data_IF_228939230821
#
_entry.id   IF_228939230821
#
_cell.length_a   1.000
_cell.length_b   1.000
_cell.length_c   1.000
_cell.angle_alpha   90.00
_cell.angle_beta   90.00
_cell.angle_gamma   90.00
#
_symmetry.space_group_name_H-M   'P 1'
#
loop_
_entity.id
_entity.type
_entity.pdbx_description
1 polymer ?
#
# COMPACT_ATOMS: atom_id res chain seq x y z
N UNK A 1 11.61 -6.72 -17.04
CA UNK A 1 10.17 -7.08 -16.27
C UNK A 1 10.15 -7.28 -15.06
N UNK A 2 10.18 -6.49 -14.26
CA UNK A 2 9.35 -6.52 -12.29
C UNK A 2 8.11 -6.82 -12.42
N UNK A 3 7.82 -7.72 -11.20
CA UNK A 3 6.81 -7.71 -10.42
C UNK A 3 7.27 -6.54 -9.19
N UNK A 4 5.83 -5.96 -8.86
CA UNK A 4 6.06 -4.44 -8.17
C UNK A 4 4.87 -4.63 -7.20
N UNK A 5 4.96 -4.61 -6.20
CA UNK A 5 4.54 -5.45 -4.85
C UNK A 5 3.79 -3.97 -4.07
N UNK A 6 2.83 -3.56 -3.88
CA UNK A 6 2.31 -2.33 -3.37
C UNK A 6 1.41 -2.23 -2.34
N UNK A 7 2.33 -1.97 -0.75
CA UNK A 7 1.68 -2.96 0.46
C UNK A 7 1.07 -1.19 0.63
N UNK A 8 -0.14 -1.40 0.26
CA UNK A 8 -1.32 -0.16 0.35
C UNK A 8 -1.69 -0.29 1.34
N UNK A 9 -2.46 1.04 2.20
CA UNK A 9 -3.94 1.61 2.99
C UNK A 9 -3.44 2.59 3.64
N UNK A 10 -4.30 3.47 4.46
CA UNK A 10 -4.18 4.67 5.09
C UNK A 10 -2.79 4.29 6.38
N UNK A 11 -2.40 5.71 6.58
CA UNK A 11 -1.54 5.54 7.51
C UNK A 11 -2.06 5.02 9.22
N UNK A 12 -1.64 4.41 9.86
CA UNK A 12 -1.48 3.63 11.24
C UNK A 12 -2.35 2.22 11.35
N UNK A 13 -2.76 1.87 9.89
CA UNK A 13 -3.48 0.99 9.13
C UNK A 13 -2.34 -0.92 10.03
N UNK A 14 -0.94 -0.64 9.92
CA UNK A 14 -0.30 -1.64 10.07
C UNK A 14 0.70 -1.99 8.74
N UNK A 15 0.86 -1.19 7.72
CA UNK A 15 1.68 -1.89 6.60
C UNK A 15 2.82 -2.64 7.09
N UNK A 16 3.58 -1.35 7.85
CA UNK A 16 4.80 -1.51 7.76
C UNK A 16 5.37 -2.71 8.84
N UNK A 17 4.24 -3.01 9.89
CA UNK A 17 4.18 -3.94 10.88
C UNK A 17 4.11 -5.54 10.11
N UNK A 18 2.86 -5.80 9.37
CA UNK A 18 2.45 -7.14 9.04
C UNK A 18 3.02 -7.06 7.26
N UNK A 19 2.89 -6.27 6.19
CA UNK A 19 3.32 -6.27 4.79
C UNK A 19 4.02 -7.08 4.13
N UNK A 20 4.89 -7.64 5.17
CA UNK A 20 6.10 -8.66 4.56
C UNK A 20 5.26 -10.41 4.54
N UNK A 21 4.46 -10.37 5.97
CA UNK A 21 4.14 -11.59 5.86
C UNK A 21 2.92 -11.94 4.38
N UNK A 22 2.43 -10.87 3.68
CA UNK A 22 1.75 -10.78 2.27
C UNK A 22 2.52 -10.96 1.02
N UNK A 23 3.71 -10.72 0.87
CA UNK A 23 4.26 -10.34 -0.07
C UNK A 23 5.17 -11.63 -0.25
N UNK A 24 6.13 -12.21 -1.57
CA UNK A 24 7.32 -13.12 -1.42
C UNK A 24 8.21 -12.80 -0.63
N UNK A 25 8.70 -13.75 0.00
CA UNK A 25 9.57 -13.45 1.22
C UNK A 25 11.26 -13.04 0.08
N UNK A 26 12.00 -12.27 0.90
CA UNK A 26 13.27 -11.66 0.56
C UNK A 26 13.20 -10.51 -0.55
N UNK A 27 11.79 -10.06 -0.39
CA UNK A 27 11.65 -8.80 -1.28
C UNK A 27 12.18 -7.68 -0.63
N UNK A 28 12.80 -6.63 -1.19
CA UNK A 28 13.60 -5.16 -1.08
C UNK A 28 11.86 -4.81 -0.70
N UNK A 29 11.87 -3.90 0.26
CA UNK A 29 10.59 -2.90 0.76
C UNK A 29 11.11 -1.80 1.04
N UNK A 30 10.81 -0.82 -0.12
CA UNK A 30 11.21 0.63 -0.39
C UNK A 30 10.00 1.41 0.36
N UNK A 31 10.43 1.88 1.49
CA UNK A 31 9.36 2.51 2.50
C UNK A 31 10.01 4.15 2.47
N UNK A 32 9.44 5.09 2.07
CA UNK A 32 9.96 6.38 1.73
C UNK A 32 10.68 6.91 3.04
N UNK A 33 8.91 6.84 3.84
CA UNK A 33 9.18 7.18 5.47
C UNK A 33 10.05 6.42 6.65
N UNK A 34 10.51 5.19 6.00
CA UNK A 34 11.93 4.34 6.94
C UNK A 34 12.84 5.23 6.26
N UNK A 35 13.00 5.34 5.25
CA UNK A 35 14.14 6.37 4.66
C UNK A 35 14.30 7.25 5.19
N UNK A 36 13.41 7.99 4.98
CA UNK A 36 13.75 9.51 5.75
C UNK A 36 13.79 9.32 7.18
N UNK A 37 13.11 8.89 7.97
CA UNK A 37 13.57 8.38 9.37
C UNK A 37 14.90 8.42 9.65
N UNK A 38 15.53 7.02 8.76
CA UNK A 38 17.13 7.15 8.94
C UNK A 38 17.99 8.10 9.10
N UNK A 39 18.23 8.94 8.46
CA UNK A 39 18.60 10.28 8.04
C UNK A 39 17.98 11.20 9.32
N UNK A 40 17.27 10.98 9.71
CA UNK A 40 16.42 12.00 10.80
C UNK A 40 16.83 11.51 12.30
N UNK A 41 17.22 10.17 12.42
CA UNK A 41 17.87 9.83 13.49
C UNK A 41 19.30 9.90 13.40
N UNK A 42 20.29 10.52 12.09
CA UNK A 42 21.07 10.33 11.93
C UNK A 42 21.58 11.88 12.47
N UNK A 43 20.68 13.01 12.40
CA UNK A 43 20.65 14.22 12.46
C UNK A 43 20.73 14.99 11.97
N UNK A 44 20.08 14.83 10.50
CA UNK A 44 20.10 15.43 8.98
C UNK A 44 19.31 16.52 8.99
N UNK A 45 19.55 17.72 8.99
CA UNK A 45 17.68 18.68 8.87
C UNK A 45 17.27 18.53 7.97
N UNK A 46 17.50 18.18 6.66
CA UNK A 46 16.89 17.92 5.26
C UNK A 46 16.65 16.62 5.10
N UNK A 47 16.73 15.92 6.32
CA UNK A 47 15.91 14.21 6.45
C UNK A 47 14.78 13.51 5.21
N UNK A 48 13.82 14.61 4.91
CA UNK A 48 13.11 13.92 3.87
C UNK A 48 13.22 14.33 2.47
N UNK A 49 14.27 15.42 2.05
CA UNK A 49 14.62 15.65 0.76
C UNK A 49 16.21 14.42 0.49
N UNK A 50 16.74 14.38 1.57
CA UNK A 50 17.46 12.93 1.39
C UNK A 50 17.32 11.85 1.20
N UNK A 51 16.07 11.35 2.30
CA UNK A 51 15.26 10.27 2.08
C UNK A 51 14.83 9.98 0.64
N UNK A 52 14.06 11.46 0.29
CA UNK A 52 13.23 11.27 -1.50
C UNK A 52 13.96 10.76 -2.46
N UNK A 53 15.82 11.37 -2.27
CA UNK A 53 16.68 11.29 -3.16
C UNK A 53 17.00 9.90 -2.95
N UNK A 54 17.23 9.21 -1.50
CA UNK A 54 17.63 8.14 -1.44
C UNK A 54 16.85 7.02 -2.20
N UNK A 55 15.61 7.30 -1.85
CA UNK A 55 13.76 6.11 -1.90
C UNK A 55 14.40 6.14 -3.72
N UNK A 56 14.23 7.29 -4.76
CA UNK A 56 14.54 7.45 -6.07
C UNK A 56 15.70 6.48 -7.06
N UNK A 57 17.19 7.03 -6.23
CA UNK A 57 18.37 6.13 -5.97
C UNK A 57 17.76 4.61 -6.07
N UNK A 58 17.12 3.83 -5.05
CA UNK A 58 17.10 2.76 -4.51
C UNK A 58 15.64 1.91 -5.85
N UNK A 59 14.69 3.10 -6.19
CA UNK A 59 14.03 2.74 -7.21
C UNK A 59 14.48 2.72 -8.50
N UNK A 60 14.98 3.05 -9.05
CA UNK A 60 15.90 3.39 -10.11
C UNK A 60 16.79 1.50 -10.62
N UNK A 61 17.24 1.70 -9.52
CA UNK A 61 18.40 0.66 -9.22
C UNK A 61 17.52 -0.79 -9.42
N UNK A 62 16.02 -0.69 -8.50
CA UNK A 62 15.56 -1.92 -8.66
C UNK A 62 15.06 -2.21 -10.05
N UNK A 63 14.53 -1.19 -10.45
CA UNK A 63 13.90 -0.86 -12.05
C UNK A 63 14.56 -1.51 -13.11
N UNK A 64 15.91 -1.10 -13.34
CA UNK A 64 16.85 -0.86 -14.37
C UNK A 64 17.80 -2.53 -14.33
N UNK A 65 17.68 -2.85 -12.66
CA UNK A 65 17.73 -4.62 -12.79
C UNK A 65 16.91 -5.89 -13.35
N UNK A 66 15.67 -5.11 -13.54
CA UNK A 66 14.43 -5.90 -13.61
C UNK A 66 14.24 -6.54 -12.15
N UNK A 67 14.71 -6.28 -10.99
CA UNK A 67 14.27 -7.18 -10.32
C UNK A 67 12.91 -7.17 -9.57
N UNK A 68 12.03 -7.90 -8.74
CA UNK A 68 11.15 -7.80 -8.47
C UNK A 68 11.68 -7.14 -6.82
N UNK A 69 10.43 -6.25 -6.25
CA UNK A 69 10.30 -5.56 -5.32
C UNK A 69 9.47 -5.09 -4.92
N UNK A 70 9.02 -4.37 -3.66
CA UNK A 70 7.88 -3.65 -3.19
C UNK A 70 7.99 -2.39 -2.25
N UNK A 71 6.95 -1.88 -2.48
CA UNK A 71 7.20 -0.36 -1.97
C UNK A 71 5.47 -0.29 -1.27
N UNK A 72 5.92 0.70 0.06
CA UNK A 72 4.88 0.96 0.78
C UNK A 72 4.27 2.19 0.48
N UNK A 73 2.82 2.43 0.06
CA UNK A 73 2.19 3.57 -0.06
C UNK A 73 0.53 3.66 0.71
N UNK A 74 0.62 4.74 0.82
CA UNK A 74 -1.04 4.91 1.59
C UNK A 74 -2.26 4.84 0.36
N UNK A 75 -2.31 4.89 -1.02
CA UNK A 75 -3.19 4.94 -1.85
C UNK A 75 -4.21 5.78 -1.77
N UNK A 76 -3.97 6.87 -1.16
CA UNK A 76 -5.28 7.81 -0.41
C UNK A 76 -4.83 8.97 -1.42
N UNK A 77 -3.52 9.38 -2.18
CA UNK A 77 -4.21 10.31 -2.84
C UNK A 77 -3.77 10.36 -4.54
N UNK A 78 -4.27 10.78 -5.36
CA UNK A 78 -4.20 10.78 -6.47
C UNK A 78 -2.55 10.22 -7.48
N UNK A 79 -2.00 11.00 -6.71
CA UNK A 79 -0.22 11.44 -6.95
C UNK A 79 0.30 10.03 -6.62
N UNK A 80 0.09 9.48 -5.56
CA UNK A 80 0.42 7.23 -5.65
C UNK A 80 0.06 6.63 -6.91
N UNK A 81 -1.37 7.13 -7.37
CA UNK A 81 -1.49 6.62 -8.48
C UNK A 81 -0.41 7.42 -10.09
N UNK A 82 -0.67 8.38 -9.87
CA UNK A 82 0.63 8.83 -10.69
C UNK A 82 1.67 8.08 -11.08
N UNK A 83 2.60 8.03 -9.44
CA UNK A 83 3.74 7.23 -8.97
C UNK A 83 3.63 6.19 -10.16
N UNK A 84 2.48 5.03 -9.41
CA UNK A 84 2.63 3.99 -10.00
C UNK A 84 2.47 3.55 -11.48
N UNK A 85 1.79 4.63 -12.32
CA UNK A 85 1.72 4.77 -13.26
C UNK A 85 2.80 4.98 -14.16
N UNK A 86 4.04 5.76 -13.45
CA UNK A 86 5.40 6.11 -14.08
C UNK A 86 5.81 4.62 -13.74
N UNK A 87 5.90 4.21 -12.76
CA UNK A 87 6.91 3.16 -12.96
C UNK A 87 6.77 1.86 -13.27
N UNK A 88 5.06 1.69 -13.65
CA UNK A 88 4.79 1.02 -14.70
C UNK A 88 4.97 1.09 -16.26
N UNK A 89 5.15 2.84 -16.70
CA UNK A 89 5.37 2.82 -17.50
C UNK A 89 7.32 2.97 -18.22
N UNK A 90 8.24 2.63 -17.13
CA UNK A 90 9.06 2.90 -17.20
C UNK A 90 9.50 1.45 -17.90
N UNK A 91 8.97 0.47 -17.80
CA UNK A 91 8.81 -0.99 -19.07
C UNK A 91 7.17 -1.60 -18.67
N UNK A 92 6.99 -1.30 -19.82
CA UNK A 92 5.22 -2.05 -20.50
C UNK A 92 4.91 -3.61 -19.74
N UNK A 93 6.03 -4.28 -19.63
CA UNK A 93 5.91 -5.41 -18.83
C UNK A 93 5.60 -5.91 -17.34
N UNK A 94 6.05 -4.86 -16.87
CA UNK A 94 6.01 -4.69 -15.38
C UNK A 94 4.90 -4.63 -15.07
N UNK A 95 4.47 -5.83 -13.86
CA UNK A 95 3.27 -5.87 -13.19
C UNK A 95 2.99 -4.91 -11.68
N UNK A 96 1.88 -4.66 -11.58
CA UNK A 96 1.71 -4.17 -10.43
C UNK A 96 0.47 -4.77 -9.05
N UNK A 97 1.11 -5.24 -8.56
CA UNK A 97 0.01 -6.28 -7.86
C UNK A 97 0.21 -5.80 -5.78
N UNK A 98 -1.49 -5.19 -5.68
CA UNK A 98 -1.50 -4.77 -4.13
C UNK A 98 -2.12 -5.49 -3.67
N UNK A 99 -1.41 -4.83 -2.33
CA UNK A 99 -1.59 -6.08 -1.28
C UNK A 99 -2.13 -4.50 -0.49
N UNK A 100 -3.86 -4.66 -0.40
CA UNK A 100 -4.72 -3.40 0.52
C UNK A 100 -5.00 -3.73 2.05
N UNK A 101 -4.23 -3.39 3.08
CA UNK A 101 -4.92 -3.10 4.50
C UNK A 101 -5.91 -1.63 4.55
N UNK A 102 -7.05 -2.56 4.93
CA UNK A 102 -8.36 -1.51 5.50
C UNK A 102 -9.33 -2.12 6.68
N UNK A 103 -9.68 -1.42 6.75
CA UNK A 103 -10.45 -1.54 8.16
C UNK A 103 -11.90 -0.58 8.01
N UNK A 104 -12.97 -1.64 8.72
CA UNK A 104 -14.32 -0.88 9.42
C UNK A 104 -13.97 0.19 10.15
N UNK A 105 -12.98 0.32 11.17
CA UNK A 105 -12.54 1.26 12.07
C UNK A 105 -11.81 1.80 11.92
N UNK A 106 -11.64 3.44 11.56
CA UNK A 106 -11.01 4.47 11.20
C UNK A 106 -10.44 4.49 12.32
N UNK A 107 -11.04 4.73 13.81
CA UNK A 107 -10.20 4.77 15.45
C UNK A 107 -8.94 4.06 15.28
N UNK A 108 -8.69 3.16 14.55
CA UNK A 108 -7.75 2.24 15.00
C UNK A 108 -6.61 2.76 14.18
N UNK A 109 -6.99 3.34 13.43
CA UNK A 109 -5.96 3.88 12.18
C UNK A 109 -5.42 5.20 13.50
N UNK A 110 -6.26 5.98 13.50
CA UNK A 110 -5.77 7.12 14.53
C UNK A 110 -5.11 6.80 15.74
N UNK A 111 -5.53 5.82 16.32
CA UNK A 111 -4.92 5.51 17.90
C UNK A 111 -3.40 5.03 17.86
N UNK A 112 -2.91 4.16 16.16
CA UNK A 112 -1.77 3.82 16.07
C UNK A 112 -0.91 4.62 15.64
N UNK A 113 -1.71 5.75 14.67
CA UNK A 113 -0.93 6.80 14.31
C UNK A 113 -0.55 7.30 15.80
N UNK A 114 -0.90 7.88 16.55
CA UNK A 114 -0.81 8.67 17.87
C UNK A 114 0.28 7.80 18.71
N UNK A 115 0.64 6.46 18.83
CA UNK A 115 0.97 5.66 19.94
C UNK A 115 2.67 5.50 19.01
N UNK A 116 2.46 5.53 17.53
CA UNK A 116 3.77 5.67 16.75
C UNK A 116 4.55 7.50 16.95
N UNK A 117 3.59 8.04 17.19
CA UNK A 117 4.37 9.56 17.18
C UNK A 117 4.59 9.51 18.93
N UNK A 118 4.30 8.92 19.68
CA UNK A 118 4.86 9.08 21.02
C UNK A 118 6.30 8.38 21.24
N UNK A 119 6.22 7.35 20.06
CA UNK A 119 7.71 6.49 19.95
C UNK A 119 8.25 7.38 19.23
N UNK A 120 8.50 8.62 19.06
CA UNK A 120 9.41 9.36 18.21
C UNK A 120 9.16 9.36 16.82
N UNK A 121 8.10 8.75 16.13
CA UNK A 121 7.78 8.79 14.65
C UNK A 121 7.30 9.85 14.19
N UNK A 122 7.14 10.04 13.25
CA UNK A 122 6.26 11.03 12.49
C UNK A 122 4.88 11.30 12.62
N UNK A 123 4.41 12.80 12.92
CA UNK A 123 2.40 12.47 13.54
C UNK A 123 2.45 12.52 12.05
N UNK A 124 1.09 11.82 11.47
CA UNK A 124 0.59 12.00 10.42
C UNK A 124 -0.79 13.00 11.07
N UNK A 125 -1.16 13.89 10.45
CA UNK A 125 -2.40 14.66 10.79
C UNK A 125 -3.53 13.67 10.66
N UNK A 126 -4.80 14.32 12.12
CA UNK A 126 -6.22 13.08 11.56
C UNK A 126 -6.69 13.66 10.65
N UNK A 127 -6.72 14.73 10.09
CA UNK A 127 -7.50 14.98 8.72
C UNK A 127 -6.80 14.50 7.74
N UNK A 128 -5.48 14.23 7.21
CA UNK A 128 -5.00 13.38 6.58
C UNK A 128 -5.17 11.56 6.38
N UNK A 129 -5.23 11.34 7.64
CA UNK A 129 -5.69 10.12 8.14
C UNK A 129 -7.00 9.87 7.37
N UNK A 130 -7.95 11.07 7.72
CA UNK A 130 -9.15 10.75 7.30
C UNK A 130 -9.41 10.42 5.80
N UNK A 131 -8.99 11.72 5.00
CA UNK A 131 -8.83 11.94 3.84
C UNK A 131 -8.42 10.60 3.08
N UNK A 132 -7.02 10.33 3.50
CA UNK A 132 -6.65 8.56 3.22
C UNK A 132 -7.53 7.90 3.09
N UNK A 133 -7.97 7.78 4.16
CA UNK A 133 -8.82 6.38 4.95
C UNK A 133 -10.30 6.22 3.43
N UNK A 134 -11.18 7.47 3.71
CA UNK A 134 -11.98 7.75 2.43
C UNK A 134 -11.98 7.64 1.26
N UNK A 135 -10.91 7.86 0.72
CA UNK A 135 -10.11 8.26 -0.44
C UNK A 135 -9.76 6.97 -1.24
N UNK A 136 -8.78 6.31 -0.42
CA UNK A 136 -8.31 4.54 -0.48
C UNK A 136 -9.18 3.56 -1.30
N UNK A 137 -10.69 3.60 -1.30
CA UNK A 137 -11.37 2.60 -2.11
C UNK A 137 -11.86 3.53 -3.20
N UNK A 138 -12.25 4.60 -3.18
CA UNK A 138 -12.36 5.24 -4.69
C UNK A 138 -11.77 5.54 -5.70
N UNK A 139 -10.17 6.27 -5.28
CA UNK A 139 -8.96 5.86 -6.04
C UNK A 139 -8.56 4.98 -6.45
N UNK A 140 -8.75 3.78 -5.57
CA UNK A 140 -8.07 2.82 -6.04
C UNK A 140 -9.20 1.68 -7.62
N UNK A 141 -10.44 2.08 -7.08
CA UNK A 141 -11.38 1.73 -8.28
C UNK A 141 -11.09 2.70 -9.55
N UNK A 142 -10.99 3.99 -9.41
CA UNK A 142 -10.74 4.65 -10.62
C UNK A 142 -9.54 4.70 -11.18
N UNK A 143 -8.50 3.55 -10.66
CA UNK A 143 -7.13 3.55 -11.00
C UNK A 143 -7.05 1.87 -11.03
N UNK A 144 -7.62 1.34 -11.63
CA UNK A 144 -8.18 -0.51 -11.54
C UNK A 144 -6.94 -0.87 -12.92
N UNK A 145 -7.50 -0.02 -13.94
CA UNK A 145 -6.51 -0.97 -15.25
C UNK A 145 -5.40 -0.91 -15.12
N UNK A 146 -4.41 -0.09 -14.12
CA UNK A 146 -2.95 0.15 -13.52
C UNK A 146 -2.49 -1.58 -13.21
N UNK A 147 -3.58 -2.36 -12.36
CA UNK A 147 -3.34 -2.92 -11.32
C UNK A 147 -3.68 -3.96 -11.87
N UNK A 148 -2.21 -5.53 -11.87
CA UNK A 148 -2.26 -6.94 -12.27
C UNK A 148 -3.08 -7.85 -10.89
N UNK A 149 -3.07 -7.42 -9.84
CA UNK A 149 -3.56 -8.24 -8.75
C UNK A 149 -3.76 -7.42 -7.70
N UNK A 150 -4.87 -7.85 -7.08
CA UNK A 150 -5.14 -7.35 -5.81
C UNK A 150 -5.37 -8.20 -4.32
N UNK A 151 -4.68 -8.37 -2.92
CA UNK A 151 -5.31 -8.91 -2.24
C UNK A 151 -5.35 -7.77 -1.12
N UNK A 152 -6.77 -7.80 -0.75
CA UNK A 152 -7.38 -7.01 0.23
C UNK A 152 -7.23 -8.00 1.66
N UNK A 153 -6.44 -6.86 2.83
CA UNK A 153 -6.18 -7.66 4.34
C UNK A 153 -7.28 -6.62 4.71
N UNK A 154 -7.98 -6.91 5.61
CA UNK A 154 -9.15 -6.77 6.68
C UNK A 154 -8.04 -7.02 7.90
N UNK A 155 -8.03 -5.70 8.77
CA UNK A 155 -7.56 -5.41 9.76
C UNK A 155 -8.33 -5.36 10.94
N UNK A 156 -8.58 -5.86 12.30
CA UNK A 156 -9.19 -5.38 13.38
C UNK A 156 -8.17 -4.88 14.62
N UNK A 157 -8.93 -4.81 15.60
CA UNK A 157 -8.05 -4.53 17.38
C UNK A 157 -7.94 -6.00 17.25
N UNK A 158 -8.67 -6.23 17.63
CA UNK A 158 -8.98 -7.92 18.27
C UNK A 158 -7.75 -9.49 17.72
N UNK A 159 -7.72 -9.29 16.20
CA UNK A 159 -7.55 -9.83 15.69
C UNK A 159 -6.07 -9.69 14.71
N UNK A 160 -5.39 -10.94 14.11
CA UNK A 160 -4.23 -10.53 13.09
C UNK A 160 -4.92 -10.51 11.93
N UNK A 161 -4.00 -9.71 11.09
CA UNK A 161 -4.54 -8.89 9.39
C UNK A 161 -5.13 -10.44 8.56
N UNK A 162 -6.41 -10.54 7.90
CA UNK A 162 -7.03 -11.47 7.56
C UNK A 162 -7.27 -11.43 6.15
N UNK A 163 -6.82 -12.43 5.11
CA UNK A 163 -7.39 -11.88 3.86
C UNK A 163 -8.60 -11.92 3.74
N UNK A 164 -9.15 -10.93 3.01
CA UNK A 164 -10.88 -11.45 2.64
C UNK A 164 -11.31 -11.75 1.51
N UNK A 165 -10.29 -10.99 0.82
CA UNK A 165 -10.58 -11.51 -1.01
C UNK A 165 -9.17 -11.35 -2.13
N UNK A 166 -9.26 -12.03 -3.16
CA UNK A 166 -8.10 -12.10 -3.74
C UNK A 166 -8.62 -11.89 -5.11
N UNK A 167 -7.96 -11.36 -5.64
CA UNK A 167 -8.09 -10.93 -7.57
C UNK A 167 -6.81 -10.99 -8.27
N UNK A 168 -7.14 -11.88 -9.49
CA UNK A 168 -6.17 -11.60 -10.56
C UNK A 168 -6.53 -11.55 -12.09
N UNK A 169 -5.83 -10.33 -12.43
CA UNK A 169 -6.26 -9.86 -13.70
C UNK A 169 -6.29 -11.12 -14.64
N UNK A 170 -4.86 -11.42 -14.79
CA UNK A 170 -4.31 -12.28 -16.12
C UNK A 170 -5.46 -13.62 -16.06
N UNK A 171 -6.05 -14.19 -14.65
CA UNK A 171 -6.97 -15.36 -14.62
C UNK A 171 -8.08 -14.90 -14.73
N UNK A 172 -8.59 -13.83 -14.43
CA UNK A 172 -9.82 -13.53 -14.55
C UNK A 172 -10.64 -14.43 -13.26
N UNK A 173 -9.79 -14.53 -12.11
CA UNK A 173 -10.08 -15.00 -10.81
C UNK A 173 -10.66 -14.36 -9.74
N UNK A 174 -11.17 -14.11 -8.92
CA UNK A 174 -11.99 -13.78 -8.11
C UNK A 174 -12.36 -14.46 -6.58
N UNK A 175 -11.10 -14.73 -6.21
CA UNK A 175 -11.88 -15.23 -4.83
C UNK A 175 -12.07 -14.74 -3.07
N UNK A 176 -13.35 -15.11 -2.85
CA UNK A 176 -13.97 -14.42 -1.70
C UNK A 176 -13.90 -15.20 -0.55
N UNK A 177 -13.32 -14.69 0.44
CA UNK A 177 -13.40 -15.44 2.04
C UNK A 177 -14.71 -15.23 2.59
N UNK A 178 -15.42 -16.46 3.51
CA UNK A 178 -16.45 -16.49 3.87
C UNK A 178 -17.04 -15.22 4.78
N UNK A 179 -16.12 -14.90 5.93
CA UNK A 179 -16.15 -13.44 6.52
C UNK A 179 -15.76 -12.25 6.14
N UNK A 180 -16.63 -11.40 5.27
CA UNK A 180 -16.37 -10.11 4.37
C UNK A 180 -16.56 -8.86 5.57
N UNK A 181 -15.43 -7.65 5.12
CA UNK A 181 -15.58 -6.84 6.52
C UNK A 181 -16.58 -6.14 5.42
N UNK A 182 -17.12 -4.95 6.28
CA UNK A 182 -18.26 -3.38 5.31
C UNK A 182 -17.55 -3.13 4.15
N UNK A 183 -16.38 -2.43 4.39
CA UNK A 183 -15.29 -2.20 3.39
C UNK A 183 -15.36 -2.76 2.28
N UNK A 184 -15.35 -3.87 2.52
CA UNK A 184 -14.68 -5.25 1.33
C UNK A 184 -15.67 -5.25 0.37
N UNK A 185 -17.15 -5.57 1.11
CA UNK A 185 -18.43 -5.90 0.90
C UNK A 185 -19.47 -5.07 -0.29
N UNK A 186 -18.88 -3.76 0.04
CA UNK A 186 -19.64 -2.86 -0.90
C UNK A 186 -19.02 -2.86 -2.27
N UNK A 187 -18.93 -1.79 -2.57
CA UNK A 187 -18.71 -1.51 -4.23
C UNK A 187 -17.37 -1.89 -4.58
N UNK A 188 -16.24 -2.30 -3.93
CA UNK A 188 -15.02 -3.20 -4.54
C UNK A 188 -15.37 -4.26 -5.03
N UNK A 189 -15.94 -5.04 -3.76
CA UNK A 189 -16.34 -6.22 -4.50
C UNK A 189 -17.58 -6.08 -5.28
N UNK A 190 -18.35 -6.02 -5.45
CA UNK A 190 -19.21 -5.50 -6.99
C UNK A 190 -18.42 -5.36 -8.31
N UNK A 191 -17.91 -4.38 -8.10
CA UNK A 191 -16.72 -3.63 -9.00
C UNK A 191 -15.85 -4.90 -9.61
N UNK A 192 -15.14 -5.63 -8.43
CA UNK A 192 -14.20 -7.09 -9.05
C UNK A 192 -15.56 -8.41 -9.35
N UNK A 193 -16.37 -8.61 -8.97
CA UNK A 193 -16.51 -9.48 -10.06
C UNK A 193 -17.36 -9.06 -11.05
N UNK A 194 -17.62 -7.80 -11.37
CA UNK A 194 -17.94 -7.45 -12.96
C UNK A 194 -16.01 -7.46 -13.60
N UNK A 195 -15.38 -7.24 -13.52
CA UNK A 195 -13.78 -7.84 -14.14
C UNK A 195 -13.48 -9.07 -14.48
N UNK A 196 -14.47 -10.34 -13.59
CA UNK A 196 -14.34 -11.17 -13.75
C UNK A 196 -15.51 -12.41 -14.91
N UNK A 197 -16.36 -11.50 -15.23
CA UNK A 197 -17.30 -11.73 -16.20
C UNK A 197 -16.54 -11.74 -17.82
#
# INVERSE_FOLDING_TARGET
MAQIFIIAGPPGIGKSSAGYYFIPENLIILDPDQIANRYKIQGFSDYKDIGHIKFNELLKKELFKGNDFAIELNLGFQSHYDFIKSVKSFNSDNTIDVVLFHTDDIDLCFQRAKIRHQSGLHLVDPDTIREMYQNTIPLLLANFPLISSLLAINVSAEDLPKICLEYRKAEKQLVIVNQQPGWSNSALKAFLKAQVK
#
